data_IF_498963391011
#
_entry.id   IF_498963391011
#
_cell.length_a   1.000
_cell.length_b   1.000
_cell.length_c   1.000
_cell.angle_alpha   90.00
_cell.angle_beta   90.00
_cell.angle_gamma   90.00
#
_symmetry.space_group_name_H-M   'P 1'
#
loop_
_entity.id
_entity.type
_entity.pdbx_description
1 polymer ?
#
# COMPACT_ATOMS: atom_id res chain seq x y z
N UNK A 1 -22.65 11.95 23.79
CA UNK A 1 -22.04 12.30 25.57
C UNK A 1 -20.87 12.45 26.10
N UNK A 2 -20.59 13.05 27.37
CA UNK A 2 -19.19 12.68 27.73
C UNK A 2 -18.72 11.04 28.13
N UNK A 3 -20.40 10.65 28.67
CA UNK A 3 -20.41 9.41 29.50
C UNK A 3 -20.24 8.32 27.77
N UNK A 4 -20.36 8.43 26.86
CA UNK A 4 -20.52 7.80 25.66
C UNK A 4 -18.96 6.91 25.09
N UNK A 5 -18.40 6.40 24.85
CA UNK A 5 -17.19 5.72 24.03
C UNK A 5 -17.77 5.31 22.75
N UNK A 6 -17.24 5.95 21.22
CA UNK A 6 -17.35 5.91 20.33
C UNK A 6 -15.89 5.17 19.84
N UNK A 7 -16.29 3.61 19.40
CA UNK A 7 -15.31 3.01 18.98
C UNK A 7 -15.12 2.78 17.42
N UNK A 8 -14.02 3.41 16.53
CA UNK A 8 -14.06 4.02 14.97
C UNK A 8 -13.30 2.56 14.84
N UNK A 9 -14.20 1.62 13.77
CA UNK A 9 -13.56 0.65 12.94
C UNK A 9 -13.01 1.21 11.65
N UNK A 10 -11.51 1.24 10.85
CA UNK A 10 -11.55 2.05 9.97
C UNK A 10 -10.71 0.75 9.07
N UNK A 11 -11.12 0.89 7.51
CA UNK A 11 -9.87 -0.33 6.81
C UNK A 11 -9.72 0.53 5.55
N UNK A 12 -8.93 -0.24 4.90
CA UNK A 12 -9.12 0.68 3.06
C UNK A 12 -10.72 0.50 2.45
N UNK A 13 -10.94 1.52 1.40
CA UNK A 13 -11.85 1.44 0.66
C UNK A 13 -13.05 2.42 1.56
N UNK A 14 -12.70 2.65 2.76
CA UNK A 14 -13.96 3.52 2.97
C UNK A 14 -14.01 5.25 2.31
N UNK A 15 -13.60 5.75 1.84
CA UNK A 15 -12.91 6.48 1.04
C UNK A 15 -14.51 6.48 0.21
N UNK A 16 -15.05 5.27 -0.58
CA UNK A 16 -15.68 5.77 -1.74
C UNK A 16 -16.75 4.66 -0.98
N UNK A 17 -16.92 3.61 0.48
CA UNK A 17 -17.83 3.32 1.34
C UNK A 17 -18.84 4.23 1.91
N UNK A 18 -18.31 5.39 2.43
CA UNK A 18 -18.79 6.37 3.08
C UNK A 18 -18.95 8.00 2.36
N UNK A 19 -19.84 7.98 1.26
CA UNK A 19 -19.50 9.12 0.65
C UNK A 19 -20.61 10.14 1.45
N UNK A 20 -20.18 11.10 1.64
CA UNK A 20 -21.25 12.52 2.98
C UNK A 20 -20.57 14.08 2.33
N UNK A 21 -20.83 14.60 1.08
CA UNK A 21 -20.67 15.49 0.69
C UNK A 21 -20.96 16.93 1.45
N UNK A 22 -20.12 18.04 1.24
CA UNK A 22 -20.52 18.95 2.25
C UNK A 22 -22.30 19.69 2.31
N UNK A 23 -22.71 20.39 3.23
CA UNK A 23 -23.99 20.72 2.72
C UNK A 23 -23.89 21.75 1.26
N UNK A 24 -24.99 21.80 0.77
CA UNK A 24 -25.57 21.77 -0.65
C UNK A 24 -24.75 21.34 -1.36
N UNK A 25 -23.37 20.63 -1.42
CA UNK A 25 -23.07 19.11 -2.34
C UNK A 25 -24.22 17.95 -2.17
N UNK A 26 -23.95 17.56 -3.45
CA UNK A 26 -24.61 16.34 -4.36
C UNK A 26 -23.51 15.21 -4.12
N UNK A 27 -24.33 13.56 -4.12
CA UNK A 27 -23.68 12.86 -4.35
C UNK A 27 -23.10 12.80 -5.97
N UNK A 28 -23.70 13.56 -6.97
CA UNK A 28 -23.29 14.03 -8.01
C UNK A 28 -21.77 14.52 -8.03
N UNK A 29 -21.91 15.61 -7.23
CA UNK A 29 -20.75 17.03 -7.33
C UNK A 29 -19.42 15.85 -6.61
N UNK A 30 -19.49 14.74 -5.50
CA UNK A 30 -18.82 14.29 -5.07
C UNK A 30 -17.84 13.05 -6.16
N UNK A 31 -18.22 12.52 -6.53
CA UNK A 31 -18.27 11.54 -8.22
C UNK A 31 -17.75 12.65 -8.78
N UNK A 32 -18.09 14.12 -9.45
CA UNK A 32 -17.35 14.28 -10.40
C UNK A 32 -16.04 14.93 -9.98
N UNK A 33 -16.05 15.39 -8.50
CA UNK A 33 -15.09 15.61 -7.89
C UNK A 33 -14.22 14.41 -7.90
N UNK A 34 -14.29 13.38 -7.57
CA UNK A 34 -13.04 11.80 -7.43
C UNK A 34 -12.86 11.53 -9.19
N UNK A 35 -13.46 11.60 -10.33
CA UNK A 35 -13.26 11.68 -11.79
C UNK A 35 -12.41 12.87 -12.15
N UNK A 36 -12.76 14.19 -11.76
CA UNK A 36 -11.54 15.00 -12.12
C UNK A 36 -10.17 15.01 -11.47
N UNK A 37 -10.25 14.59 -10.15
CA UNK A 37 -8.84 14.29 -9.11
C UNK A 37 -7.95 13.24 -10.35
N UNK A 38 -9.17 11.70 -10.41
CA UNK A 38 -8.06 10.57 -10.80
C UNK A 38 -7.29 11.12 -12.16
N UNK A 39 -8.13 12.23 -13.05
CA UNK A 39 -7.55 12.31 -14.49
C UNK A 39 -6.81 13.88 -14.76
N UNK A 40 -6.74 14.25 -13.18
CA UNK A 40 -5.25 15.04 -12.79
C UNK A 40 -4.41 15.12 -12.81
N UNK A 41 -3.88 13.46 -12.52
CA UNK A 41 -2.73 12.97 -12.59
C UNK A 41 -1.99 13.93 -10.99
N UNK A 42 -2.62 13.62 -10.03
CA UNK A 42 -2.28 15.25 -9.17
C UNK A 42 -2.19 13.77 -8.32
N UNK A 43 -0.84 14.01 -7.31
CA UNK A 43 -0.32 12.61 -6.52
C UNK A 43 -1.18 12.55 -5.11
N UNK A 44 -1.46 11.44 -4.78
CA UNK A 44 -2.49 10.65 -3.80
C UNK A 44 -2.91 11.90 -2.49
N UNK A 45 -1.72 12.14 -2.29
CA UNK A 45 -1.48 13.44 -0.81
C UNK A 45 -2.56 14.69 -1.29
N UNK A 46 -2.22 14.96 -2.48
CA UNK A 46 -3.19 16.25 -3.09
C UNK A 46 -4.59 16.12 -2.76
N UNK A 47 -5.09 14.71 -4.00
CA UNK A 47 -6.21 14.80 -3.93
C UNK A 47 -6.85 14.53 -2.80
N UNK A 48 -6.06 13.93 -1.36
CA UNK A 48 -7.11 13.53 -0.25
C UNK A 48 -6.95 15.07 0.43
N UNK A 49 -6.19 15.77 0.32
CA UNK A 49 -6.16 17.22 0.77
C UNK A 49 -7.54 17.58 0.10
N UNK A 50 -8.38 17.52 -1.16
CA UNK A 50 -9.17 18.14 -1.81
C UNK A 50 -10.37 17.64 -1.46
N UNK A 51 -10.65 16.00 -1.21
CA UNK A 51 -11.64 15.11 -0.82
C UNK A 51 -11.85 15.73 0.79
N UNK A 52 -11.19 15.84 1.37
CA UNK A 52 -10.86 16.12 3.06
C UNK A 52 -11.94 17.26 3.26
N UNK A 53 -11.90 18.54 2.28
CA UNK A 53 -12.20 19.96 2.14
C UNK A 53 -13.80 20.42 2.06
N UNK A 54 -14.21 18.85 0.93
CA UNK A 54 -15.49 19.08 0.25
C UNK A 54 -16.47 17.84 0.77
N UNK A 55 -15.86 17.35 2.59
CA UNK A 55 -16.96 16.46 2.83
C UNK A 55 -17.42 17.03 4.77
N UNK A 56 -18.50 15.97 4.85
CA UNK A 56 -18.61 16.71 6.46
C UNK A 56 -18.30 15.60 7.43
N UNK A 57 -17.79 14.25 6.67
CA UNK A 57 -16.82 13.11 7.06
C UNK A 57 -15.36 13.12 7.87
N UNK A 58 -14.83 13.51 6.56
CA UNK A 58 -13.39 13.19 6.11
C UNK A 58 -12.84 14.40 6.95
N UNK A 59 -11.42 14.21 7.35
CA UNK A 59 -10.57 14.76 7.85
C UNK A 59 -10.46 14.99 9.55
N UNK A 60 -11.02 13.91 10.22
CA UNK A 60 -11.30 14.20 11.51
C UNK A 60 -12.79 14.53 11.66
N UNK A 61 -13.72 15.54 11.02
CA UNK A 61 -15.13 15.87 10.97
C UNK A 61 -15.82 14.81 11.79
N UNK A 62 -15.50 13.04 11.28
CA UNK A 62 -16.73 12.51 11.84
C UNK A 62 -16.51 12.87 13.55
N UNK A 63 -15.11 12.64 14.34
CA UNK A 63 -14.25 12.57 15.09
C UNK A 63 -14.87 13.99 16.30
N UNK A 64 -15.48 15.00 14.98
CA UNK A 64 -15.59 16.33 15.81
C UNK A 64 -17.10 16.12 15.86
N UNK A 65 -17.71 15.61 15.07
CA UNK A 65 -18.96 15.49 15.39
C UNK A 65 -19.55 14.77 16.47
N UNK A 66 -18.52 13.75 16.36
CA UNK A 66 -18.87 13.01 18.19
C UNK A 66 -18.92 13.32 19.37
N UNK A 67 -17.70 14.66 19.28
CA UNK A 67 -17.50 15.12 20.70
C UNK A 67 -19.19 15.84 21.44
N UNK A 68 -19.15 15.56 22.60
CA UNK A 68 -18.21 15.30 23.35
C UNK A 68 -17.75 13.73 24.17
N UNK A 69 -18.21 12.65 23.12
CA UNK A 69 -17.82 11.51 23.38
C UNK A 69 -16.45 11.39 22.84
N UNK A 70 -15.81 10.56 23.59
CA UNK A 70 -14.39 10.11 23.64
C UNK A 70 -14.03 8.97 21.93
N UNK A 71 -13.39 9.40 21.10
CA UNK A 71 -13.25 8.44 20.31
C UNK A 71 -11.77 7.58 20.25
N UNK A 72 -11.99 6.35 20.14
CA UNK A 72 -11.14 5.37 19.57
C UNK A 72 -11.16 4.60 18.93
N UNK A 73 -10.07 5.12 17.72
CA UNK A 73 -10.03 4.61 16.12
C UNK A 73 -8.90 3.50 16.24
N UNK A 74 -9.59 2.09 16.33
CA UNK A 74 -8.85 0.92 15.10
C UNK A 74 -8.92 1.17 13.78
N UNK A 75 -7.71 1.07 13.23
CA UNK A 75 -7.28 1.27 11.85
C UNK A 75 -5.97 0.27 11.44
N UNK A 76 -6.77 -0.83 10.34
CA UNK A 76 -6.26 -1.02 9.55
C UNK A 76 -5.38 -0.33 8.08
N UNK A 77 -3.97 -0.33 7.91
CA UNK A 77 -3.73 0.48 7.26
C UNK A 77 -3.35 -0.17 5.62
N UNK A 78 -3.83 -0.06 4.56
CA UNK A 78 -3.32 -0.21 3.29
C UNK A 78 -2.07 0.36 2.52
N UNK A 79 -2.16 1.39 3.55
CA UNK A 79 -0.95 3.01 2.37
C UNK A 79 0.32 3.14 2.99
N UNK A 80 1.30 2.73 2.38
CA UNK A 80 2.44 3.27 2.56
C UNK A 80 3.13 3.73 3.56
N UNK A 81 3.54 3.90 4.32
CA UNK A 81 4.44 4.67 5.32
C UNK A 81 3.33 4.94 6.66
N UNK A 82 1.97 3.87 6.40
CA UNK A 82 1.17 4.26 8.20
C UNK A 82 0.67 5.45 8.71
N UNK A 83 0.63 6.34 7.64
CA UNK A 83 -0.24 7.74 8.50
C UNK A 83 -1.82 7.74 7.96
N UNK A 84 -2.34 7.15 9.70
CA UNK A 84 -3.78 6.63 10.24
C UNK A 84 -4.43 7.50 9.81
N UNK A 85 -3.91 9.43 9.34
CA UNK A 85 -5.15 10.31 8.99
C UNK A 85 -5.13 10.05 7.26
N UNK A 86 -4.39 9.33 6.57
CA UNK A 86 -4.66 9.18 4.94
C UNK A 86 -5.92 7.92 4.76
N UNK A 87 -5.95 7.09 5.96
CA UNK A 87 -6.90 5.96 5.59
C UNK A 87 -8.05 6.26 5.48
N UNK A 88 -8.93 5.92 4.38
CA UNK A 88 -10.45 6.32 4.50
C UNK A 88 -10.45 7.73 4.38
N UNK A 89 -9.53 8.76 4.21
CA UNK A 89 -9.80 9.86 4.13
C UNK A 89 -9.71 10.54 5.39
N UNK A 90 -8.75 9.86 6.63
CA UNK A 90 -9.27 10.29 7.44
C UNK A 90 -10.36 10.65 8.82
N UNK A 91 -11.44 9.64 8.96
CA UNK A 91 -12.76 10.52 9.00
C UNK A 91 -12.57 10.80 10.98
N UNK A 92 -12.30 10.32 11.01
CA UNK A 92 -11.89 10.41 13.05
C UNK A 92 -9.93 10.70 13.73
N UNK A 93 -9.25 10.90 12.63
CA UNK A 93 -8.03 12.01 12.67
C UNK A 93 -7.86 12.49 11.79
N UNK A 94 -7.96 13.92 12.20
CA UNK A 94 -7.60 14.88 11.54
C UNK A 94 -6.30 15.03 10.87
N UNK A 95 -5.92 16.21 10.39
CA UNK A 95 -4.76 16.58 9.21
C UNK A 95 -4.30 17.62 9.29
N UNK A 96 -3.09 17.64 8.59
CA UNK A 96 -2.52 19.57 8.26
C UNK A 96 -3.02 20.01 7.41
N UNK A 97 -3.29 19.26 6.29
CA UNK A 97 -3.47 19.55 5.10
C UNK A 97 -4.39 20.95 5.30
N UNK A 98 -4.43 21.93 4.14
CA UNK A 98 -5.55 23.20 4.83
C UNK A 98 -6.07 23.51 3.37
N UNK A 99 -7.41 24.43 3.99
CA UNK A 99 -8.33 24.76 2.43
C UNK A 99 -7.72 25.19 1.20
N UNK A 100 -6.39 26.51 1.86
CA UNK A 100 -5.74 26.68 0.87
C UNK A 100 -4.85 26.00 0.24
N UNK A 101 -4.32 24.77 1.09
CA UNK A 101 -3.32 23.37 0.38
C UNK A 101 -4.12 23.15 -1.23
N UNK A 102 -5.61 22.84 -0.50
CA UNK A 102 -6.46 22.27 -1.49
C UNK A 102 -6.58 23.41 -2.52
N UNK A 103 -7.07 23.92 -2.25
CA UNK A 103 -7.14 25.17 -3.79
C UNK A 103 -5.60 25.52 -4.37
N UNK A 104 -4.89 25.49 -3.96
CA UNK A 104 -3.68 25.59 -4.55
C UNK A 104 -3.20 24.20 -5.56
N UNK A 105 -3.85 23.27 -4.82
CA UNK A 105 -3.80 21.80 -5.80
C UNK A 105 -4.50 21.94 -6.91
N UNK A 106 -5.60 22.62 -6.81
CA UNK A 106 -6.87 22.60 -7.43
C UNK A 106 -6.15 23.48 -8.63
N UNK A 107 -5.59 24.63 -8.84
CA UNK A 107 -5.11 25.88 -9.56
C UNK A 107 -3.94 25.19 -10.24
N UNK A 108 -2.91 24.45 -9.53
CA UNK A 108 -1.53 23.38 -9.85
C UNK A 108 -1.86 22.53 -11.13
N UNK A 109 -2.64 21.88 -10.69
CA UNK A 109 -3.15 20.49 -11.84
C UNK A 109 -4.32 21.16 -13.08
N UNK A 110 -4.62 22.47 -12.42
CA UNK A 110 -5.67 22.93 -13.36
C UNK A 110 -6.99 22.17 -13.29
N UNK A 111 -7.62 21.41 -12.35
CA UNK A 111 -8.50 20.85 -12.32
C UNK A 111 -10.41 21.86 -12.12
N UNK A 112 -11.06 21.27 -13.13
CA UNK A 112 -12.22 21.60 -13.33
C UNK A 112 -13.10 20.94 -12.78
N UNK A 113 -13.58 21.70 -11.51
CA UNK A 113 -14.21 21.10 -10.01
C UNK A 113 -15.51 21.80 -10.54
N UNK A 114 -17.03 21.00 -10.04
CA UNK A 114 -18.35 22.00 -10.20
C UNK A 114 -18.03 22.93 -9.29
N UNK A 115 -19.31 23.92 -10.11
CA UNK A 115 -19.61 25.02 -9.55
C UNK A 115 -19.74 25.35 -8.39
N UNK A 116 -20.61 24.40 -7.39
CA UNK A 116 -20.94 23.96 -6.37
C UNK A 116 -19.93 23.69 -5.38
N UNK A 117 -18.74 22.74 -5.48
CA UNK A 117 -17.44 22.45 -5.03
C UNK A 117 -16.71 23.77 -4.71
N UNK A 118 -16.54 24.27 -5.96
CA UNK A 118 -15.88 25.46 -6.13
C UNK A 118 -15.85 26.74 -4.84
N UNK A 119 -17.65 26.86 -4.90
CA UNK A 119 -18.32 27.88 -4.24
C UNK A 119 -17.93 27.45 -2.20
N UNK A 120 -18.20 25.99 -2.65
CA UNK A 120 -18.10 25.58 -1.36
C UNK A 120 -16.58 25.42 -0.73
N UNK A 121 -15.57 25.37 -1.33
CA UNK A 121 -14.20 24.96 -0.99
C UNK A 121 -13.55 26.38 -0.88
N UNK A 122 -13.92 27.27 -0.99
CA UNK A 122 -13.24 28.52 -0.87
C UNK A 122 -14.15 29.72 -0.48
N UNK A 123 -15.04 28.70 0.63
CA UNK A 123 -16.04 29.50 2.04
C UNK A 123 -14.96 29.04 3.15
N UNK A 124 -15.59 29.46 4.20
CA UNK A 124 -14.45 29.41 4.98
C UNK A 124 -14.86 27.91 5.87
N UNK A 125 -15.96 27.33 5.42
CA UNK A 125 -17.25 26.37 5.84
C UNK A 125 -16.47 25.24 5.77
N UNK A 126 -15.45 25.09 4.46
CA UNK A 126 -14.27 24.20 3.89
C UNK A 126 -13.36 23.85 4.87
N UNK A 127 -13.22 24.50 5.61
CA UNK A 127 -11.89 24.45 6.46
C UNK A 127 -12.11 22.76 7.61
N UNK A 128 -11.28 22.29 8.05
CA UNK A 128 -10.99 21.09 8.49
C UNK A 128 -10.86 21.50 9.52
N UNK A 129 -11.08 20.54 10.78
CA UNK A 129 -10.50 20.55 12.36
C UNK A 129 -8.89 20.26 12.04
N UNK A 130 -8.20 21.15 12.83
CA UNK A 130 -7.05 20.77 12.89
C UNK A 130 -6.44 19.65 13.58
N UNK A 131 -5.22 19.09 13.74
CA UNK A 131 -5.01 18.36 14.87
C UNK A 131 -4.54 18.67 16.49
N UNK A 132 -4.53 20.22 16.53
CA UNK A 132 -4.32 20.49 17.79
C UNK A 132 -5.96 21.11 18.56
N UNK A 133 -7.04 20.97 17.44
CA UNK A 133 -8.44 20.95 17.88
C UNK A 133 -8.74 20.33 19.50
N UNK A 134 -9.32 21.08 20.80
CA UNK A 134 -8.96 21.00 21.94
C UNK A 134 -10.24 19.60 21.65
N UNK A 135 -11.44 19.47 20.99
CA UNK A 135 -12.15 17.91 20.74
C UNK A 135 -11.82 17.10 20.50
N UNK A 136 -10.30 16.91 20.39
CA UNK A 136 -9.77 15.58 20.05
C UNK A 136 -8.72 15.60 21.47
N UNK A 137 -8.58 15.98 22.48
CA UNK A 137 -7.71 15.94 23.21
C UNK A 137 -7.84 14.11 24.37
N UNK A 138 -9.23 13.84 23.97
CA UNK A 138 -9.66 12.76 24.73
C UNK A 138 -9.26 11.31 23.70
N UNK A 139 -8.70 11.63 22.29
CA UNK A 139 -9.22 10.72 21.16
C UNK A 139 -7.68 9.79 21.37
N UNK A 140 -8.02 8.36 20.83
CA UNK A 140 -6.69 7.59 20.71
C UNK A 140 -7.09 6.97 19.23
N UNK A 141 -5.82 6.98 19.03
CA UNK A 141 -5.60 6.03 17.30
C UNK A 141 -4.48 4.64 17.72
N UNK A 142 -5.43 4.04 17.24
CA UNK A 142 -4.00 2.56 17.53
C UNK A 142 -4.40 2.04 15.92
N UNK A 143 -3.09 2.11 15.45
CA UNK A 143 -2.72 1.33 13.99
C UNK A 143 -2.85 -0.39 14.18
N UNK A 144 -3.80 -1.15 14.23
CA UNK A 144 -3.95 -2.40 14.52
C UNK A 144 -3.35 -3.46 13.41
N UNK A 145 -3.63 -3.11 12.24
CA UNK A 145 -2.73 -4.16 11.14
C UNK A 145 -2.08 -2.84 10.34
N UNK A 146 -0.78 -3.40 9.93
CA UNK A 146 -0.33 -2.69 8.50
C UNK A 146 1.06 -3.76 8.17
N UNK A 147 1.41 -3.12 6.68
CA UNK A 147 2.82 -3.87 6.45
C UNK A 147 3.81 -3.60 7.37
N UNK A 148 3.83 -2.43 8.12
CA UNK A 148 5.00 -2.35 8.92
C UNK A 148 4.82 -3.89 10.15
N UNK A 149 3.72 -3.79 10.63
CA UNK A 149 3.06 -4.91 11.98
C UNK A 149 3.47 -6.10 11.21
N UNK A 150 3.22 -6.23 9.54
CA UNK A 150 3.37 -7.84 9.57
C UNK A 150 4.90 -8.24 9.23
N UNK A 151 5.71 -7.38 9.06
CA UNK A 151 7.28 -7.50 8.72
C UNK A 151 7.29 -7.64 10.02
N UNK A 152 7.07 -6.69 10.96
CA UNK A 152 7.83 -6.91 12.56
C UNK A 152 6.97 -8.32 13.30
N UNK A 153 6.32 -8.94 12.64
CA UNK A 153 5.34 -10.47 13.16
C UNK A 153 6.64 -11.30 12.54
N UNK A 154 6.62 -10.93 11.38
CA UNK A 154 7.84 -11.82 10.33
C UNK A 154 9.11 -12.14 10.68
N UNK A 155 9.62 -10.94 11.50
CA UNK A 155 10.91 -10.61 11.80
C UNK A 155 11.15 -11.32 13.14
N UNK A 156 9.94 -11.45 14.23
CA UNK A 156 9.52 -11.90 15.26
C UNK A 156 9.94 -13.50 15.08
N UNK A 157 9.08 -13.79 14.37
CA UNK A 157 9.04 -15.36 14.28
C UNK A 157 10.14 -16.01 13.98
N UNK A 158 10.94 -15.38 12.91
CA UNK A 158 12.42 -15.83 12.35
C UNK A 158 13.34 -15.94 13.19
N UNK A 159 13.14 -14.93 14.35
CA UNK A 159 14.58 -14.54 15.38
C UNK A 159 13.58 -15.71 16.46
N UNK A 160 12.87 -16.29 16.53
CA UNK A 160 12.27 -17.56 17.51
C UNK A 160 12.86 -18.59 16.68
N UNK A 161 13.09 -18.75 15.69
CA UNK A 161 14.11 -19.94 15.03
C UNK A 161 15.63 -19.52 14.87
N UNK A 162 16.03 -18.22 15.58
CA UNK A 162 17.13 -18.90 15.66
C UNK A 162 18.11 -17.43 14.15
N UNK A 163 17.17 -17.03 13.14
CA UNK A 163 17.72 -16.47 12.23
C UNK A 163 17.36 -14.81 12.47
N UNK A 164 18.50 -14.58 11.75
CA UNK A 164 18.37 -12.58 12.15
C UNK A 164 17.90 -12.31 11.20
N UNK A 165 17.70 -10.78 11.35
CA UNK A 165 16.14 -10.06 10.25
C UNK A 165 16.56 -8.73 10.10
N UNK A 166 16.33 -8.03 8.83
CA UNK A 166 16.73 -7.09 8.38
C UNK A 166 15.23 -6.34 7.64
N UNK A 167 14.49 -5.86 8.33
CA UNK A 167 13.49 -4.96 7.80
C UNK A 167 14.57 -3.51 7.04
N UNK A 168 14.29 -3.99 5.64
CA UNK A 168 14.79 -2.55 5.15
C UNK A 168 13.79 -1.53 4.59
N UNK A 169 12.73 -1.82 4.44
CA UNK A 169 11.34 -0.72 4.33
C UNK A 169 10.04 -1.28 4.49
N UNK A 170 9.06 -0.81 5.13
CA UNK A 170 7.65 -1.48 4.79
C UNK A 170 6.87 -0.10 3.34
N UNK A 171 7.78 0.61 3.16
CA UNK A 171 6.96 1.31 2.26
C UNK A 171 8.03 1.50 0.75
N UNK A 172 8.26 0.44 0.42
CA UNK A 172 9.21 0.53 -1.09
C UNK A 172 8.06 0.41 -2.03
N UNK A 173 8.39 1.63 -2.74
CA UNK A 173 7.52 2.11 -4.12
C UNK A 173 8.31 1.63 -5.37
N UNK A 174 8.01 1.85 -7.07
CA UNK A 174 8.74 1.80 -7.59
C UNK A 174 8.57 0.73 -8.84
N UNK A 175 8.88 0.54 -9.69
CA UNK A 175 8.70 -0.43 -10.82
C UNK A 175 9.40 -1.77 -10.28
N UNK A 176 8.24 -2.67 -10.19
CA UNK A 176 8.17 -4.35 -9.83
C UNK A 176 9.38 -4.99 -10.05
N UNK A 177 10.18 -4.68 -11.23
CA UNK A 177 11.32 -5.77 -12.27
C UNK A 177 12.26 -4.79 -11.44
N UNK A 178 12.71 -3.24 -11.47
CA UNK A 178 13.63 -2.66 -11.30
C UNK A 178 13.91 -2.90 -9.24
N UNK A 179 12.58 -2.59 -8.90
CA UNK A 179 12.86 -3.20 -7.38
C UNK A 179 13.47 -4.59 -7.16
N UNK A 180 12.81 -5.91 -8.25
CA UNK A 180 13.06 -6.97 -7.84
C UNK A 180 14.46 -7.46 -8.14
N UNK A 181 15.47 -6.45 -9.04
CA UNK A 181 16.46 -6.01 -9.61
C UNK A 181 18.00 -5.74 -8.43
N UNK A 182 16.89 -4.94 -7.95
CA UNK A 182 18.02 -4.31 -7.04
C UNK A 182 17.73 -5.58 -5.61
N UNK A 183 17.03 -5.98 -5.09
CA UNK A 183 16.85 -6.99 -4.03
C UNK A 183 17.78 -8.68 -4.16
N UNK A 184 17.75 -8.39 -5.84
CA UNK A 184 18.93 -9.91 -6.35
C UNK A 184 19.86 -9.44 -5.66
N UNK A 185 20.41 -8.00 -6.02
CA UNK A 185 21.90 -7.91 -5.96
C UNK A 185 21.89 -7.50 -4.71
N UNK A 186 21.43 -7.04 -3.57
CA UNK A 186 21.46 -7.61 -2.14
C UNK A 186 21.76 -8.53 -1.66
N UNK A 187 20.63 -9.28 -2.14
CA UNK A 187 21.04 -11.02 -1.55
C UNK A 187 22.29 -11.55 -2.09
N UNK A 188 22.91 -11.38 -3.36
CA UNK A 188 23.89 -11.82 -3.90
C UNK A 188 24.95 -11.22 -3.32
N UNK A 189 25.00 -9.99 -2.75
CA UNK A 189 26.13 -9.32 -2.29
C UNK A 189 26.28 -10.31 -0.61
N UNK A 190 25.21 -10.31 -0.35
CA UNK A 190 25.39 -11.44 1.34
C UNK A 190 25.59 -12.58 1.17
N UNK A 191 24.83 -13.15 0.07
CA UNK A 191 25.31 -14.62 -0.62
C UNK A 191 26.80 -15.06 -0.44
N UNK A 192 27.68 -14.01 -1.32
CA UNK A 192 28.64 -14.31 -2.11
C UNK A 192 30.24 -13.60 -1.24
N UNK A 193 29.49 -12.53 -0.48
CA UNK A 193 30.10 -11.61 0.56
C UNK A 193 30.06 -11.75 2.09
N UNK A 194 28.88 -12.04 2.16
CA UNK A 194 28.11 -12.02 3.63
C UNK A 194 28.03 -10.19 4.01
N UNK A 195 27.90 -9.40 3.61
CA UNK A 195 27.38 -8.52 3.53
C UNK A 195 26.95 -7.47 2.68
N UNK A 196 25.42 -6.20 3.37
CA UNK A 196 25.84 -5.74 4.33
C UNK A 196 25.49 -6.27 5.87
N UNK A 197 24.83 -7.59 5.50
CA UNK A 197 24.12 -7.97 6.65
C UNK A 197 25.20 -9.78 6.50
N UNK A 198 25.12 -10.24 7.34
CA UNK A 198 25.40 -11.30 7.84
C UNK A 198 24.47 -12.54 7.74
N UNK A 199 25.01 -13.98 6.70
CA UNK A 199 24.36 -15.21 7.52
C UNK A 199 24.49 -15.68 8.10
N UNK A 200 22.83 -16.81 8.51
CA UNK A 200 22.10 -16.24 8.11
C UNK A 200 20.69 -15.29 8.43
N UNK A 201 20.80 -15.26 7.02
CA UNK A 201 19.50 -13.56 7.14
C UNK A 201 18.25 -13.20 6.87
N UNK A 202 17.09 -12.87 7.43
CA UNK A 202 15.77 -12.74 6.69
C UNK A 202 15.44 -11.52 6.02
N UNK A 203 15.78 -11.14 5.00
CA UNK A 203 15.81 -9.81 4.24
C UNK A 203 14.32 -9.50 4.65
N UNK A 204 13.69 -8.60 5.07
CA UNK A 204 11.90 -8.34 5.12
C UNK A 204 12.02 -6.59 4.03
N UNK A 205 10.92 -6.88 3.32
CA UNK A 205 10.46 -5.65 3.06
C UNK A 205 9.48 -5.84 2.77
N UNK A 206 8.14 -4.35 2.90
CA UNK A 206 7.00 -3.95 2.20
C UNK A 206 6.77 -3.11 1.02
N UNK A 207 5.41 -2.65 1.08
CA UNK A 207 5.17 -1.51 0.53
C UNK A 207 4.34 -1.36 -1.08
N UNK A 208 4.24 -0.89 -1.93
CA UNK A 208 3.28 -1.19 -3.23
C UNK A 208 4.08 -1.02 -4.11
N UNK A 209 4.73 -2.08 -4.78
CA UNK A 209 5.40 -1.94 -6.27
C UNK A 209 4.44 -1.64 -7.57
N UNK A 210 4.56 -1.23 -8.60
CA UNK A 210 3.72 -1.02 -9.65
C UNK A 210 4.20 -1.56 -10.95
N UNK A 211 3.48 -2.21 -12.10
CA UNK A 211 3.72 -2.67 -13.23
C UNK A 211 3.25 -1.69 -14.06
N UNK A 212 4.15 -1.46 -14.94
CA UNK A 212 4.09 -0.51 -15.96
C UNK A 212 3.61 -1.88 -17.42
N UNK A 213 2.21 -1.99 -17.38
CA UNK A 213 1.77 -2.53 -19.12
C UNK A 213 2.24 -2.20 -19.79
N UNK A 214 3.43 -3.30 -20.85
CA UNK A 214 3.77 -3.23 -21.96
C UNK A 214 3.14 -4.03 -22.96
N UNK A 215 2.58 -5.43 -22.21
CA UNK A 215 2.08 -6.15 -23.46
C UNK A 215 0.93 -6.88 -22.10
N UNK A 216 -0.26 -7.56 -23.02
CA UNK A 216 -1.24 -8.20 -22.60
C UNK A 216 -1.07 -9.70 -21.42
N UNK A 217 0.42 -9.88 -20.67
CA UNK A 217 0.19 -11.31 -20.33
C UNK A 217 -0.43 -11.16 -18.97
N UNK A 218 -0.11 -12.20 -18.24
CA UNK A 218 -0.96 -12.83 -16.76
C UNK A 218 0.34 -12.52 -15.80
N UNK A 219 -0.21 -12.19 -14.70
CA UNK A 219 0.56 -11.59 -12.76
C UNK A 219 0.10 -10.17 -12.59
N UNK A 220 0.73 -10.20 -11.73
CA UNK A 220 1.13 -8.98 -10.81
C UNK A 220 2.39 -8.35 -10.50
N UNK A 221 2.02 -7.19 -9.55
CA UNK A 221 3.48 -6.90 -9.13
C UNK A 221 4.20 -7.81 -8.11
N UNK A 222 3.71 -8.64 -7.63
CA UNK A 222 4.71 -9.39 -6.78
C UNK A 222 5.67 -10.48 -7.18
N UNK A 223 4.25 -11.10 -8.55
CA UNK A 223 5.59 -12.11 -9.46
C UNK A 223 5.92 -11.31 -10.65
N UNK A 224 5.51 -10.38 -10.79
CA UNK A 224 7.07 -9.69 -11.55
C UNK A 224 7.89 -9.20 -11.02
N UNK A 225 7.99 -8.69 -9.78
CA UNK A 225 9.45 -8.53 -8.79
C UNK A 225 9.91 -9.76 -8.90
N UNK A 226 9.19 -11.03 -8.31
CA UNK A 226 10.02 -11.85 -7.63
C UNK A 226 10.55 -12.62 -9.05
N UNK A 227 10.19 -12.59 -10.59
CA UNK A 227 10.57 -13.34 -12.02
C UNK A 227 12.00 -12.17 -12.28
N UNK A 228 11.81 -10.96 -12.00
CA UNK A 228 13.14 -10.34 -11.67
C UNK A 228 14.13 -10.61 -10.77
N UNK A 229 13.46 -10.95 -9.76
CA UNK A 229 14.76 -11.04 -8.59
C UNK A 229 15.22 -12.38 -8.93
N UNK A 230 14.51 -13.81 -9.50
CA UNK A 230 14.81 -15.10 -9.74
C UNK A 230 16.13 -14.67 -11.25
N UNK A 231 15.59 -14.24 -11.86
CA UNK A 231 16.71 -13.73 -12.87
C UNK A 231 17.84 -12.97 -12.88
N UNK A 232 18.09 -11.84 -11.63
CA UNK A 232 18.85 -11.58 -11.08
C UNK A 232 19.67 -12.68 -10.13
N UNK A 233 19.24 -13.44 -9.70
CA UNK A 233 19.69 -14.74 -8.87
C UNK A 233 19.87 -16.18 -9.22
N UNK A 234 20.13 -16.13 -10.32
CA UNK A 234 20.35 -17.28 -11.36
C UNK A 234 21.49 -17.99 -10.78
N UNK A 235 21.44 -19.30 -10.27
CA UNK A 235 22.78 -20.10 -10.50
C UNK A 235 23.21 -19.87 -8.67
N UNK A 236 22.81 -18.77 -7.96
CA UNK A 236 23.25 -18.43 -7.05
C UNK A 236 22.43 -19.29 -5.48
N UNK A 237 23.56 -20.61 -5.03
CA UNK A 237 22.98 -21.25 -3.92
C UNK A 237 22.78 -20.27 -2.85
N UNK A 238 21.80 -21.31 -1.94
CA UNK A 238 21.40 -20.35 -0.96
C UNK A 238 20.47 -19.26 -0.09
N UNK A 239 20.02 -18.88 -1.96
CA UNK A 239 18.63 -17.74 -1.71
C UNK A 239 17.37 -18.50 -1.83
N UNK A 240 16.50 -17.86 -0.82
CA UNK A 240 15.22 -18.41 -0.97
C UNK A 240 13.83 -17.09 -0.67
N UNK A 241 13.80 -16.98 -1.85
CA UNK A 241 12.21 -15.93 -1.73
C UNK A 241 11.06 -15.97 -1.80
N UNK A 242 9.91 -15.45 -1.14
CA UNK A 242 8.93 -15.61 -1.18
C UNK A 242 8.60 -13.66 -1.91
N UNK A 243 7.15 -12.78 -2.53
CA UNK A 243 7.09 -11.97 -2.57
C UNK A 243 5.41 -12.17 -2.60
N UNK A 244 4.36 -11.59 -1.89
CA UNK A 244 2.74 -11.58 -1.84
C UNK A 244 2.48 -10.69 -1.56
N UNK A 245 0.89 -10.56 -2.26
CA UNK A 245 -0.04 -9.87 -1.68
C UNK A 245 -0.46 -10.10 -0.67
N UNK A 246 -0.74 -9.46 0.39
CA UNK A 246 -1.70 -10.08 1.68
C UNK A 246 -2.87 -10.26 1.62
N UNK A 247 -3.34 -9.50 0.50
CA UNK A 247 -5.14 -9.84 0.09
C UNK A 247 -5.70 -11.53 -0.10
N UNK A 248 -4.39 -11.95 -0.92
CA UNK A 248 -4.18 -13.34 -1.56
C UNK A 248 -4.05 -13.34 -3.15
N UNK A 249 -4.07 -12.14 -3.80
CA UNK A 249 -4.35 -11.75 -4.94
C UNK A 249 -3.39 -10.90 -5.92
N UNK A 250 -2.65 -11.07 -6.65
CA UNK A 250 -1.70 -10.89 -7.33
C UNK A 250 -2.11 -10.55 -8.93
N UNK A 251 -2.73 -9.32 -8.98
CA UNK A 251 -2.72 -8.62 -10.41
C UNK A 251 -4.20 -9.43 -11.24
N UNK A 252 -3.98 -10.20 -11.75
CA UNK A 252 -4.82 -10.69 -12.93
C UNK A 252 -5.56 -12.27 -12.57
N UNK A 253 -4.99 -12.98 -11.82
CA UNK A 253 -5.07 -13.98 -11.54
C UNK A 253 -4.86 -14.71 -10.48
N UNK A 254 -5.19 -15.98 -9.24
CA UNK A 254 -5.63 -16.66 -8.32
C UNK A 254 -4.90 -16.51 -7.38
N UNK A 255 -3.39 -16.27 -7.33
CA UNK A 255 -2.06 -16.39 -6.42
C UNK A 255 -1.38 -14.87 -5.92
N UNK A 256 -1.24 -15.02 -4.91
CA UNK A 256 -0.89 -14.24 -4.37
C UNK A 256 0.30 -13.31 -4.31
N UNK A 257 1.16 -14.65 -5.20
CA UNK A 257 2.53 -14.07 -5.75
C UNK A 257 3.35 -15.73 -5.81
N UNK A 258 4.27 -15.38 -5.61
CA UNK A 258 5.19 -16.61 -5.84
C UNK A 258 6.55 -17.36 -4.61
N UNK A 259 7.29 -18.18 -5.04
CA UNK A 259 8.30 -18.77 -4.66
C UNK A 259 9.50 -18.59 -5.87
N UNK A 260 10.98 -18.53 -5.03
CA UNK A 260 11.76 -18.12 -6.25
C UNK A 260 12.83 -18.58 -5.23
N UNK A 261 14.06 -19.38 -5.66
CA UNK A 261 15.29 -19.45 -5.45
C UNK A 261 16.71 -19.82 -6.60
N UNK A 262 17.29 -19.80 -6.42
CA UNK A 262 18.56 -19.53 -7.34
C UNK A 262 18.97 -20.64 -8.54
N UNK A 263 17.54 -21.82 -8.21
CA UNK A 263 17.47 -22.43 -9.39
C UNK A 263 16.20 -22.66 -9.57
N UNK A 264 15.44 -21.03 -9.84
CA UNK A 264 14.12 -21.59 -10.27
C UNK A 264 14.10 -21.01 -12.04
N UNK A 265 14.91 -20.45 -12.47
CA UNK A 265 15.43 -20.02 -14.00
C UNK A 265 15.81 -21.38 -14.53
N UNK A 266 16.31 -22.31 -14.18
CA UNK A 266 16.75 -23.22 -14.69
C UNK A 266 16.20 -23.84 -14.66
N UNK A 267 14.65 -24.20 -13.64
CA UNK A 267 13.92 -24.79 -13.84
C UNK A 267 13.06 -24.72 -14.96
N UNK A 268 12.80 -22.91 -15.26
CA UNK A 268 11.56 -22.60 -16.22
C UNK A 268 12.12 -23.24 -17.74
N UNK A 269 13.60 -22.83 -17.75
CA UNK A 269 14.43 -23.33 -19.00
C UNK A 269 14.31 -24.66 -19.38
N UNK A 270 14.08 -25.73 -18.37
CA UNK A 270 13.87 -26.93 -18.39
C UNK A 270 12.62 -27.30 -18.82
N UNK A 271 11.81 -26.25 -18.43
CA UNK A 271 10.45 -26.67 -18.84
C UNK A 271 10.19 -25.39 -20.19
N UNK A 272 10.97 -25.30 -21.33
CA UNK A 272 10.76 -24.91 -22.12
C UNK A 272 10.64 -23.00 -22.00
N UNK A 273 10.51 -22.29 -20.46
CA UNK A 273 10.15 -21.21 -20.53
C UNK A 273 11.03 -20.27 -20.73
N UNK A 274 11.45 -19.34 -21.02
CA UNK A 274 12.28 -18.08 -21.34
C UNK A 274 11.69 -16.92 -20.50
N UNK A 275 12.43 -17.10 -19.53
CA UNK A 275 12.28 -16.04 -17.99
C UNK A 275 12.53 -14.81 -18.35
N UNK A 276 13.28 -14.18 -19.11
CA UNK A 276 13.32 -12.80 -19.59
C UNK A 276 12.28 -11.87 -20.76
N UNK A 277 11.76 -13.27 -21.15
CA UNK A 277 10.86 -13.35 -22.41
C UNK A 277 9.25 -12.99 -21.91
N UNK A 278 8.84 -13.45 -20.89
CA UNK A 278 8.30 -13.86 -19.23
C UNK A 278 7.61 -12.64 -18.84
N UNK A 279 8.73 -11.98 -18.17
CA UNK A 279 9.48 -10.70 -17.55
C UNK A 279 9.34 -9.47 -18.70
N UNK A 280 9.48 -9.67 -19.70
CA UNK A 280 9.38 -8.64 -20.88
C UNK A 280 7.51 -8.25 -21.45
N UNK A 281 7.09 -9.85 -21.41
CA UNK A 281 5.90 -9.87 -22.03
C UNK A 281 4.60 -9.38 -20.66
N UNK A 282 5.04 -9.04 -19.71
CA UNK A 282 4.26 -9.06 -18.13
C UNK A 282 3.53 -10.17 -17.96
N UNK A 283 4.25 -11.17 -18.10
CA UNK A 283 4.07 -12.52 -17.75
C UNK A 283 4.57 -13.43 -17.06
N UNK A 284 4.49 -12.59 -15.81
CA UNK A 284 5.41 -13.27 -14.65
C UNK A 284 4.28 -15.09 -13.86
N UNK A 285 3.17 -14.53 -14.34
CA UNK A 285 2.25 -15.86 -13.87
C UNK A 285 2.50 -17.25 -14.32
N UNK A 286 2.42 -16.96 -15.67
CA UNK A 286 2.99 -17.74 -16.88
C UNK A 286 4.54 -18.72 -16.27
N UNK A 287 5.26 -18.00 -15.89
CA UNK A 287 6.57 -18.29 -15.48
C UNK A 287 6.67 -19.15 -14.27
N UNK A 288 6.16 -18.83 -13.21
CA UNK A 288 6.12 -19.38 -12.22
C UNK A 288 4.93 -20.93 -12.31
N UNK A 289 3.86 -20.86 -12.95
CA UNK A 289 2.66 -21.66 -13.24
C UNK A 289 3.62 -23.06 -13.65
N UNK A 290 4.67 -22.83 -14.89
CA UNK A 290 5.64 -23.77 -15.36
C UNK A 290 6.43 -24.75 -14.80
N UNK A 291 6.51 -24.23 -13.41
CA UNK A 291 7.85 -25.05 -12.13
C UNK A 291 6.91 -24.88 -11.25
N UNK A 292 5.35 -24.94 -11.00
CA UNK A 292 4.82 -24.64 -9.60
C UNK A 292 4.73 -24.10 -8.56
N UNK A 293 5.52 -23.11 -8.88
CA UNK A 293 6.06 -22.27 -7.50
C UNK A 293 5.42 -20.86 -7.36
N UNK A 294 3.97 -20.76 -8.06
CA UNK A 294 2.67 -19.85 -7.51
C UNK A 294 2.58 -19.94 -5.69
N UNK A 295 2.44 -19.27 -5.74
CA UNK A 295 1.61 -18.94 -4.06
C UNK A 295 0.31 -18.74 -4.21
N UNK A 296 -0.34 -19.35 -3.56
CA UNK A 296 -1.92 -19.37 -3.60
C UNK A 296 -2.55 -19.83 -2.30
N UNK A 297 -2.71 -18.84 -1.60
CA UNK A 297 -3.51 -19.06 -0.27
C UNK A 297 -4.92 -18.98 -0.11
N UNK A 298 -5.67 -18.39 -1.42
CA UNK A 298 -6.51 -18.17 -1.35
C UNK A 298 -6.95 -16.47 -0.59
N UNK A 299 -8.14 -15.93 -0.76
CA UNK A 299 -8.46 -14.88 -0.50
C UNK A 299 -8.11 -14.65 1.34
N UNK A 300 -7.25 -13.94 1.67
CA UNK A 300 -7.08 -13.41 3.56
C UNK A 300 -8.07 -12.57 3.98
N UNK A 301 -8.70 -12.29 3.78
CA UNK A 301 -9.66 -11.12 4.42
C UNK A 301 -8.89 -9.77 4.89
N UNK A 302 -7.71 -9.66 4.42
CA UNK A 302 -7.21 -8.26 4.85
C UNK A 302 -6.46 -7.99 3.79
N UNK A 303 -6.05 -6.90 3.57
CA UNK A 303 -5.08 -6.24 2.77
C UNK A 303 -4.02 -5.11 3.88
N UNK A 304 -3.04 -5.13 3.80
CA UNK A 304 -2.39 -4.31 4.19
C UNK A 304 -0.68 -4.79 3.10
N UNK A 305 -0.78 -4.38 2.01
CA UNK A 305 0.34 -4.51 0.79
C UNK A 305 1.16 -5.63 0.07
N UNK A 306 2.35 -5.78 0.22
CA UNK A 306 3.10 -6.48 -0.54
C UNK A 306 3.98 -6.90 0.80
N UNK A 307 4.06 -8.34 0.86
CA UNK A 307 5.17 -8.55 1.88
C UNK A 307 6.01 -9.27 1.18
N UNK A 308 7.47 -9.18 1.56
CA UNK A 308 9.10 -9.67 0.27
C UNK A 308 9.88 -10.83 1.35
N UNK A 309 9.95 -10.88 2.21
CA UNK A 309 10.61 -12.15 2.54
C UNK A 309 11.95 -12.94 1.76
N UNK A 310 13.15 -12.55 2.04
CA UNK A 310 14.24 -13.00 1.20
C UNK A 310 15.20 -13.91 2.21
N UNK A 311 15.70 -14.95 2.40
CA UNK A 311 16.29 -15.65 3.09
C UNK A 311 17.71 -16.01 2.78
N UNK A 312 19.11 -15.73 2.87
CA UNK A 312 20.03 -15.84 2.59
C UNK A 312 20.69 -16.92 3.76
N UNK A 313 21.31 -18.30 3.70
CA UNK A 313 21.41 -19.00 4.19
C UNK A 313 23.34 -19.47 4.02
#
# INVERSE_FOLDING_TARGET
>A
TSEDLVVALSSGGGSALLPSPAPGLTLADEIAVNEALLASGAPIAAMNTIRKHVSTIKGGRLAAAAHPARVVSLVVSDIPGDNPALVASGPTVPDTGSRQDALASIAAYGMKLPASVMAHIQSPDADAPRPGDPRFAGNEVHLTASAGVSLEAAAAEAKRQGIETVILSDAIEGEAREVGGVHAAIAREVATRNRPFKKPVLILSGGETTVTLRAKGKGGRNSEFLLAFAIGIDGVECIHALAADTDGIDGSENNAGAFADGSTVARMRAAGVDAKAMLAGNNAWTAFNAVGDLFVPGPTGTNVNDLRAILVR
#
